data_IF_863935657832
#
_entry.id   IF_863935657832
#
_cell.length_a   1.000
_cell.length_b   1.000
_cell.length_c   1.000
_cell.angle_alpha   90.00
_cell.angle_beta   90.00
_cell.angle_gamma   90.00
#
_symmetry.space_group_name_H-M   'P 1'
#
loop_
_entity.id
_entity.type
_entity.pdbx_description
1 polymer ?
#
# COMPACT_ATOMS: atom_id res chain seq x y z
N UNK A 1 7.62 -2.91 -0.13
CA UNK A 1 8.21 -1.53 -0.30
C UNK A 1 8.59 -0.38 0.79
N UNK A 2 9.63 -0.21 0.19
CA UNK A 2 10.33 1.23 1.17
C UNK A 2 9.93 2.22 0.83
N UNK A 3 9.85 3.34 0.85
CA UNK A 3 9.72 4.95 0.60
C UNK A 3 11.24 5.79 1.19
N UNK A 4 11.30 6.50 0.85
CA UNK A 4 12.58 7.33 0.97
C UNK A 4 12.29 8.70 0.57
N UNK A 5 10.97 9.22 1.31
CA UNK A 5 10.80 10.26 0.60
C UNK A 5 11.14 11.48 1.31
N UNK A 6 11.65 12.85 0.84
CA UNK A 6 12.37 13.82 1.57
C UNK A 6 11.12 14.84 2.25
N UNK A 7 11.10 14.74 3.64
CA UNK A 7 10.31 15.63 4.80
C UNK A 7 9.34 13.94 5.08
N UNK A 8 9.46 12.80 4.60
CA UNK A 8 9.19 11.75 5.34
C UNK A 8 9.82 10.79 5.98
N UNK A 9 11.01 11.02 5.27
CA UNK A 9 11.85 9.83 5.77
C UNK A 9 11.69 8.44 5.30
N UNK A 10 12.60 7.56 6.18
CA UNK A 10 12.23 5.85 5.56
C UNK A 10 11.24 5.69 6.40
N UNK A 11 10.19 4.92 5.34
CA UNK A 11 9.08 4.18 5.96
C UNK A 11 8.50 2.90 4.81
N UNK A 12 8.05 1.96 5.56
CA UNK A 12 7.96 0.64 5.25
C UNK A 12 6.10 0.17 5.37
N UNK A 13 5.76 -0.30 3.71
CA UNK A 13 4.44 -0.58 3.98
C UNK A 13 3.62 -1.51 4.55
N UNK A 14 4.94 -2.11 5.17
CA UNK A 14 4.18 -3.24 6.00
C UNK A 14 3.86 -2.21 7.63
N UNK A 15 4.98 -1.43 8.12
CA UNK A 15 5.15 -0.73 9.12
C UNK A 15 3.51 0.43 9.33
N UNK A 16 2.51 -0.51 9.74
CA UNK A 16 1.46 -0.17 10.14
C UNK A 16 1.36 1.15 10.79
N UNK A 17 2.03 1.20 11.93
CA UNK A 17 2.15 2.27 12.42
C UNK A 17 2.28 3.53 11.88
N UNK A 18 2.79 3.51 11.12
CA UNK A 18 2.89 5.18 9.92
C UNK A 18 2.36 5.11 8.83
N UNK A 19 1.26 4.32 8.97
CA UNK A 19 -0.03 4.55 7.72
C UNK A 19 -1.17 4.38 7.79
N UNK A 20 -2.18 5.03 7.33
CA UNK A 20 -3.58 4.84 7.35
C UNK A 20 -3.48 4.42 6.11
N UNK A 21 -4.93 3.25 5.70
CA UNK A 21 -5.90 2.90 4.70
C UNK A 21 -6.45 4.09 4.42
N UNK A 22 -6.82 4.29 2.94
CA UNK A 22 -7.80 5.63 3.06
C UNK A 22 -9.05 4.87 1.87
N UNK A 23 -8.91 3.91 0.89
CA UNK A 23 -9.22 3.53 0.03
C UNK A 23 -9.20 2.47 -0.80
N UNK A 24 -9.81 1.63 -1.21
CA UNK A 24 -9.57 0.72 -2.57
C UNK A 24 -10.14 1.33 -3.60
N UNK A 25 -9.57 1.85 -5.02
CA UNK A 25 -9.93 2.17 -6.07
C UNK A 25 -10.97 1.00 -7.00
N UNK A 26 -11.92 1.63 -7.50
CA UNK A 26 -12.27 0.58 -8.52
C UNK A 26 -11.66 -0.84 -9.62
N UNK A 27 -10.71 -0.50 -9.82
CA UNK A 27 -9.74 -1.30 -10.26
C UNK A 27 -8.70 -2.26 -9.19
N UNK A 28 -9.24 -1.95 -8.04
CA UNK A 28 -8.61 -2.51 -6.87
C UNK A 28 -6.84 -2.57 -6.37
N UNK A 29 -7.00 -1.03 -6.44
CA UNK A 29 -5.57 -0.04 -6.26
C UNK A 29 -6.26 0.12 -4.91
N UNK A 30 -5.26 -0.32 -3.79
CA UNK A 30 -4.86 0.59 -1.84
C UNK A 30 -4.22 1.82 -2.17
N UNK A 31 -5.24 2.52 -1.85
CA UNK A 31 -4.33 4.14 -1.68
C UNK A 31 -4.11 4.30 0.23
N UNK A 32 -3.00 4.15 0.10
CA UNK A 32 -1.92 4.98 1.71
C UNK A 32 -1.90 6.10 2.06
N UNK A 33 -2.01 6.71 3.01
CA UNK A 33 -1.28 8.20 3.23
C UNK A 33 -0.49 7.56 4.62
N UNK A 34 1.14 7.78 4.28
CA UNK A 34 1.98 7.88 4.71
C UNK A 34 2.36 8.97 5.38
N UNK A 35 2.75 9.02 6.95
CA UNK A 35 2.90 9.80 7.88
C UNK A 35 4.44 10.24 8.42
N UNK A 36 4.84 11.27 8.32
CA UNK A 36 6.02 11.80 8.74
C UNK A 36 6.16 11.11 10.45
N UNK A 37 7.47 10.60 11.17
CA UNK A 37 7.81 10.16 11.92
C UNK A 37 7.68 11.57 12.97
N UNK A 38 8.34 12.74 12.57
CA UNK A 38 7.67 13.76 13.10
C UNK A 38 6.69 14.48 13.00
N UNK A 39 5.49 13.48 12.85
CA UNK A 39 3.78 14.08 13.02
C UNK A 39 3.56 15.03 14.17
N UNK A 40 3.94 14.37 15.31
CA UNK A 40 4.36 14.93 16.85
C UNK A 40 5.10 15.96 17.13
N UNK A 41 5.54 16.31 16.54
CA UNK A 41 6.85 17.30 16.77
C UNK A 41 6.41 18.86 15.94
N UNK A 42 6.35 18.63 14.77
CA UNK A 42 4.99 19.62 14.30
C UNK A 42 4.77 19.41 12.95
N UNK A 43 3.72 20.39 12.35
CA UNK A 43 2.69 19.91 11.08
C UNK A 43 3.68 19.93 10.00
N UNK A 44 3.62 18.40 9.56
CA UNK A 44 4.45 18.00 7.96
C UNK A 44 3.40 17.26 7.40
N UNK A 45 3.68 17.65 5.51
CA UNK A 45 2.72 16.92 4.83
C UNK A 45 2.75 15.57 5.02
N UNK A 46 2.12 15.03 5.01
CA UNK A 46 2.11 13.39 4.16
C UNK A 46 2.00 13.38 3.21
N UNK A 47 2.35 11.77 2.50
CA UNK A 47 2.38 11.56 1.74
C UNK A 47 1.30 10.29 1.32
N UNK A 48 0.71 10.69 0.14
CA UNK A 48 0.00 9.78 -0.69
C UNK A 48 0.15 8.89 -1.62
N UNK A 49 0.11 7.47 -1.36
CA UNK A 49 0.64 6.32 -1.85
C UNK A 49 -0.86 5.83 -2.76
N UNK A 50 -0.71 5.42 -3.97
CA UNK A 50 -1.23 4.32 -4.58
C UNK A 50 -0.71 2.88 -5.14
N UNK A 51 -1.26 1.98 -4.29
CA UNK A 51 -0.20 0.58 -4.76
C UNK A 51 -0.52 -0.07 -6.10
N UNK A 52 0.19 -0.80 -6.25
CA UNK A 52 -0.56 -1.86 -7.33
C UNK A 52 -1.62 -2.58 -7.40
N UNK A 53 -2.36 -2.98 -8.55
CA UNK A 53 -3.92 -3.08 -8.63
C UNK A 53 -3.68 -4.93 -8.52
N UNK A 54 -3.65 -5.38 -7.04
CA UNK A 54 -4.42 -6.84 -7.01
C UNK A 54 -5.28 -7.22 -7.93
N UNK A 55 -6.21 -6.79 -8.10
CA UNK A 55 -7.14 -7.67 -9.33
C UNK A 55 -6.43 -8.03 -10.51
N UNK A 56 -5.71 -6.74 -11.23
CA UNK A 56 -5.16 -6.66 -12.58
C UNK A 56 -4.56 -8.21 -12.35
N UNK A 57 -4.45 -7.86 -11.26
CA UNK A 57 -2.74 -9.01 -11.23
C UNK A 57 -3.58 -10.03 -11.03
N UNK A 58 -4.25 -10.85 -10.16
CA UNK A 58 -5.26 -11.83 -10.59
C UNK A 58 -5.63 -12.36 -11.32
N UNK A 59 -6.34 -11.18 -12.40
CA UNK A 59 -7.06 -11.63 -13.50
C UNK A 59 -5.72 -11.89 -14.83
N UNK A 60 -4.58 -11.57 -14.63
CA UNK A 60 -3.25 -11.55 -15.04
C UNK A 60 -3.00 -13.18 -14.98
N UNK A 61 -3.13 -13.81 -13.66
CA UNK A 61 -2.49 -14.98 -13.36
C UNK A 61 -4.05 -15.82 -13.71
N UNK A 62 -4.99 -15.94 -13.91
CA UNK A 62 -6.09 -16.18 -14.21
C UNK A 62 -6.32 -16.63 -15.56
N UNK A 63 -5.41 -15.65 -16.51
CA UNK A 63 -5.51 -15.48 -17.97
C UNK A 63 -4.07 -16.77 -18.09
N UNK A 64 -3.38 -16.57 -17.41
CA UNK A 64 -1.95 -17.97 -17.51
C UNK A 64 -2.91 -19.50 -16.77
N UNK A 65 -4.32 -18.82 -16.61
CA UNK A 65 -4.24 -20.80 -16.15
C UNK A 65 -4.50 -21.08 -14.79
N UNK A 66 -3.59 -20.02 -13.94
CA UNK A 66 -3.51 -20.26 -12.38
C UNK A 66 -4.84 -20.33 -11.51
N UNK A 67 -4.89 -20.86 -10.54
CA UNK A 67 -6.09 -20.57 -9.63
C UNK A 67 -5.68 -19.85 -8.94
N UNK A 68 -6.68 -18.56 -8.90
CA UNK A 68 -5.93 -17.28 -7.85
C UNK A 68 -6.84 -17.72 -6.62
N UNK A 69 -7.90 -18.97 -6.41
CA UNK A 69 -8.35 -19.26 -4.55
C UNK A 69 -6.36 -19.33 -3.67
N UNK A 70 -5.68 -20.13 -4.50
CA UNK A 70 -4.12 -20.17 -3.96
C UNK A 70 -3.68 -18.26 -3.55
N UNK A 71 -3.90 -17.53 -3.77
CA UNK A 71 -3.85 -16.31 -3.34
C UNK A 71 -4.50 -15.16 -2.60
N UNK A 72 -5.06 -15.54 -1.79
CA UNK A 72 -6.28 -15.53 -0.81
C UNK A 72 -6.03 -14.51 0.37
N UNK A 73 -4.81 -14.68 0.28
CA UNK A 73 -3.96 -14.29 1.34
C UNK A 73 -3.15 -12.99 1.05
N UNK A 74 -2.92 -12.06 -0.32
CA UNK A 74 -2.07 -11.33 -0.79
C UNK A 74 -2.45 -10.04 -0.30
N UNK A 75 -3.70 -9.90 0.27
CA UNK A 75 -4.20 -8.48 1.10
C UNK A 75 -3.33 -8.19 2.35
N UNK A 76 -2.82 -9.01 3.25
CA UNK A 76 -1.82 -8.64 4.14
C UNK A 76 -1.05 -8.52 3.89
N UNK A 77 0.16 -7.37 4.32
CA UNK A 77 1.38 -6.94 4.53
C UNK A 77 1.50 -7.35 6.03
N UNK A 78 2.25 -8.36 6.37
CA UNK A 78 2.97 -8.88 7.55
C UNK A 78 4.06 -8.00 8.02
#
# INVERSE_FOLDING_TARGET
IVFNVPGLGKNYLRARQHRDFISVLPDGRRVYEFHPWEKKLHLANTYIYTDVSIYNYLKRLKAFGEDTSQYRTIWYYY
#
